data_IF_367845350661
#
_entry.id   IF_367845350661
#
_cell.length_a   1.000
_cell.length_b   1.000
_cell.length_c   1.000
_cell.angle_alpha   90.00
_cell.angle_beta   90.00
_cell.angle_gamma   90.00
#
_symmetry.space_group_name_H-M   'P 1'
#
loop_
_entity.id
_entity.type
_entity.pdbx_description
1 polymer ?
#
# COMPACT_ATOMS: atom_id res chain seq x y z
N UNK A 1 21.42 -14.68 -10.24
CA UNK A 1 20.37 -14.49 -9.02
C UNK A 1 19.83 -13.12 -9.52
N UNK A 2 18.25 -12.89 -9.12
CA UNK A 2 17.68 -11.83 -9.52
C UNK A 2 17.74 -10.77 -8.42
N UNK A 3 16.79 -9.42 -8.56
CA UNK A 3 17.08 -8.23 -7.65
C UNK A 3 15.46 -8.05 -8.16
N UNK A 4 14.84 -8.12 -6.93
CA UNK A 4 13.55 -7.64 -6.68
C UNK A 4 12.86 -6.52 -6.29
N UNK A 5 11.87 -5.93 -6.61
CA UNK A 5 11.44 -4.85 -6.28
C UNK A 5 10.55 -5.08 -4.26
N UNK A 6 11.19 -4.66 -3.36
CA UNK A 6 10.78 -5.22 -2.11
C UNK A 6 10.07 -4.39 -1.52
N UNK A 7 8.85 -4.31 -1.02
CA UNK A 7 8.87 -3.41 0.56
C UNK A 7 8.22 -4.42 1.78
N UNK A 8 7.47 -3.94 2.77
CA UNK A 8 7.10 -4.36 4.38
C UNK A 8 5.98 -3.70 3.91
N UNK A 9 4.39 -4.27 4.03
CA UNK A 9 3.42 -3.78 4.34
C UNK A 9 2.13 -5.27 5.41
N UNK A 10 1.30 -4.32 5.89
CA UNK A 10 0.38 -4.47 6.34
C UNK A 10 -0.71 -4.91 5.16
N UNK A 11 -1.37 -6.12 5.06
CA UNK A 11 -2.49 -6.13 4.25
C UNK A 11 -3.92 -5.46 4.73
N UNK A 12 -4.62 -4.92 4.41
CA UNK A 12 -6.03 -4.63 3.84
C UNK A 12 -7.17 -5.45 3.65
N UNK A 13 -7.03 -6.70 4.75
CA UNK A 13 -8.42 -7.63 4.40
C UNK A 13 -10.00 -7.41 4.56
N UNK A 14 -10.12 -6.38 5.23
CA UNK A 14 -11.53 -5.39 5.61
C UNK A 14 -12.08 -5.37 4.23
N UNK A 15 -13.48 -6.55 3.81
CA UNK A 15 -14.44 -5.72 3.14
C UNK A 15 -14.96 -4.70 2.98
N UNK A 16 -15.00 -3.66 4.27
CA UNK A 16 -15.77 -2.43 4.23
C UNK A 16 -14.77 -1.88 3.69
N UNK A 17 -13.67 -2.20 4.20
CA UNK A 17 -12.60 -0.78 3.92
C UNK A 17 -12.25 -1.37 2.43
N UNK A 18 -12.32 -2.23 1.57
CA UNK A 18 -11.95 -2.79 0.01
C UNK A 18 -13.38 -1.83 -0.76
N UNK A 19 -15.04 -2.16 0.05
CA UNK A 19 -15.94 -1.56 -0.85
C UNK A 19 -16.06 -0.18 -0.86
N UNK A 20 -15.08 0.44 0.38
CA UNK A 20 -15.29 2.10 -0.35
C UNK A 20 -14.39 2.52 -0.63
N UNK A 21 -13.09 1.91 -0.89
CA UNK A 21 -12.06 2.11 -1.68
C UNK A 21 -12.51 1.57 -2.94
N UNK A 22 -13.13 0.95 -3.85
CA UNK A 22 -13.72 0.11 -5.08
C UNK A 22 -14.81 2.06 -5.45
N UNK A 23 -15.20 2.15 -4.29
CA UNK A 23 -16.20 3.84 -4.65
C UNK A 23 -15.37 4.66 -4.90
N UNK A 24 -14.23 4.61 -4.29
CA UNK A 24 -13.19 6.17 -4.99
C UNK A 24 -12.47 5.54 -6.55
N UNK A 25 -12.21 4.00 -6.74
CA UNK A 25 -11.79 4.28 -7.32
C UNK A 25 -12.64 4.12 -8.53
N UNK A 26 -13.84 3.68 -8.57
CA UNK A 26 -15.24 3.83 -9.50
C UNK A 26 -14.97 5.46 -9.97
N UNK A 27 -15.21 6.53 -9.53
CA UNK A 27 -15.10 7.79 -9.20
C UNK A 27 -14.01 8.54 -9.80
N UNK A 28 -12.74 7.86 -9.78
CA UNK A 28 -11.62 8.29 -10.63
C UNK A 28 -11.61 7.88 -11.58
N UNK A 29 -11.81 6.69 -12.10
CA UNK A 29 -12.00 6.10 -13.96
C UNK A 29 -12.88 6.74 -14.55
N UNK A 30 -14.48 7.32 -13.97
CA UNK A 30 -15.30 8.39 -14.72
C UNK A 30 -14.17 9.18 -15.47
N UNK A 31 -13.08 9.66 -15.04
CA UNK A 31 -12.70 11.04 -15.25
C UNK A 31 -12.02 10.78 -16.72
N UNK A 32 -11.47 9.57 -17.50
CA UNK A 32 -11.07 9.15 -18.43
C UNK A 32 -9.44 9.97 -18.37
N UNK A 33 -9.15 9.48 -17.33
CA UNK A 33 -7.14 9.60 -17.08
C UNK A 33 -6.69 8.59 -17.07
N UNK A 34 -7.00 7.36 -17.66
CA UNK A 34 -5.85 6.23 -17.98
C UNK A 34 -5.33 5.79 -16.85
N UNK A 35 -5.95 5.96 -15.79
CA UNK A 35 -5.85 5.66 -14.75
C UNK A 35 -5.90 3.93 -14.40
N UNK A 36 -5.17 3.20 -14.08
CA UNK A 36 -5.58 1.75 -13.39
C UNK A 36 -5.64 1.14 -12.44
N UNK A 37 -6.66 0.95 -11.93
CA UNK A 37 -6.61 0.82 -10.47
C UNK A 37 -6.24 -0.42 -9.69
N UNK A 38 -5.83 -0.51 -8.20
CA UNK A 38 -5.32 -1.33 -8.15
C UNK A 38 -6.18 -2.66 -7.78
N UNK A 39 -6.11 -4.06 -7.81
CA UNK A 39 -7.42 -4.97 -7.58
C UNK A 39 -7.13 -5.31 -6.32
N UNK A 40 -8.59 -4.66 -5.55
CA UNK A 40 -9.08 -4.60 -4.31
C UNK A 40 -8.18 -5.64 -2.94
N UNK A 41 -7.76 -6.86 -3.64
CA UNK A 41 -7.29 -7.82 -2.80
C UNK A 41 -5.44 -7.71 -2.88
N UNK A 42 -5.01 -6.36 -3.44
CA UNK A 42 -3.84 -6.53 -3.67
C UNK A 42 -3.40 -5.07 -2.54
N UNK A 43 -4.54 -4.61 -2.00
CA UNK A 43 -4.91 -3.32 -1.08
C UNK A 43 -3.77 -3.93 0.11
N UNK A 44 -3.03 -2.83 0.38
CA UNK A 44 -1.88 -2.81 1.84
C UNK A 44 -1.40 -1.76 1.79
N UNK A 45 -0.90 -1.57 3.19
CA UNK A 45 0.05 -0.26 3.49
C UNK A 45 1.26 -0.70 3.73
N UNK A 46 1.53 -0.11 2.44
CA UNK A 46 3.34 -0.33 2.61
C UNK A 46 4.14 0.38 4.16
N UNK A 47 4.87 -0.13 4.92
CA UNK A 47 5.40 0.27 6.09
C UNK A 47 6.63 0.93 5.95
N UNK A 48 7.75 0.16 4.77
CA UNK A 48 8.96 0.56 4.38
C UNK A 48 9.08 -0.48 2.99
N UNK A 49 9.50 0.52 2.04
CA UNK A 49 10.12 0.31 0.92
C UNK A 49 11.54 -0.44 0.74
N UNK A 50 12.34 -1.01 0.50
CA UNK A 50 13.28 -1.63 0.84
C UNK A 50 14.54 -1.69 -0.73
N UNK A 51 13.33 -1.29 -1.30
CA UNK A 51 14.15 -0.85 -3.03
C UNK A 51 14.61 -2.45 -3.80
N UNK A 52 15.82 -2.51 -4.51
CA UNK A 52 15.91 -3.52 -4.94
C UNK A 52 16.75 -4.66 -4.50
N UNK A 53 16.23 -5.58 -3.78
CA UNK A 53 16.92 -6.48 -2.60
C UNK A 53 17.20 -7.53 -3.76
N UNK A 54 18.33 -8.48 -3.55
CA UNK A 54 18.53 -9.85 -4.11
C UNK A 54 18.01 -10.96 -3.64
N UNK A 55 16.67 -11.40 -4.28
CA UNK A 55 16.07 -12.49 -4.07
C UNK A 55 16.53 -13.52 -2.84
N UNK A 56 18.26 -13.62 -3.01
CA UNK A 56 18.67 -14.66 -1.96
C UNK A 56 18.28 -13.80 -0.53
N UNK A 57 18.49 -12.66 -0.40
CA UNK A 57 18.49 -12.03 1.44
C UNK A 57 16.93 -12.03 1.53
N UNK A 58 15.68 -12.31 0.47
CA UNK A 58 14.73 -12.53 0.79
C UNK A 58 14.37 -13.12 2.33
N UNK A 59 14.71 -14.23 2.32
CA UNK A 59 14.52 -15.35 3.83
C UNK A 59 15.12 -14.12 5.06
N UNK A 60 15.78 -14.13 4.93
CA UNK A 60 17.12 -13.38 5.67
C UNK A 60 15.78 -11.87 6.12
N UNK A 61 15.62 -11.17 6.01
CA UNK A 61 14.62 -10.18 5.92
C UNK A 61 13.28 -10.62 6.83
N UNK A 62 12.37 -11.80 5.96
CA UNK A 62 11.64 -12.21 6.75
C UNK A 62 11.66 -12.86 8.06
N UNK A 63 12.61 -13.47 8.23
CA UNK A 63 12.88 -13.81 9.56
C UNK A 63 13.50 -12.58 10.18
N UNK A 64 14.04 -11.13 10.22
CA UNK A 64 14.22 -10.22 10.87
C UNK A 64 13.11 -9.36 11.35
N UNK A 65 11.96 -9.83 10.50
CA UNK A 65 10.36 -9.42 10.77
C UNK A 65 9.51 -10.09 11.66
N UNK A 66 10.04 -11.58 12.17
CA UNK A 66 9.33 -12.27 13.33
C UNK A 66 9.71 -11.25 14.16
N UNK A 67 10.73 -10.46 14.87
CA UNK A 67 11.69 -9.92 15.62
C UNK A 67 10.76 -8.75 16.74
N UNK A 68 9.87 -7.80 15.91
CA UNK A 68 9.38 -6.92 16.91
C UNK A 68 7.79 -7.45 17.41
N UNK A 69 7.63 -8.11 18.91
CA UNK A 69 6.57 -7.75 19.45
C UNK A 69 6.08 -6.37 19.54
N UNK A 70 5.25 -6.28 18.33
CA UNK A 70 4.35 -4.74 18.46
C UNK A 70 3.01 -5.16 18.62
N UNK A 71 2.70 -4.70 19.79
CA UNK A 71 1.00 -4.41 20.00
C UNK A 71 -0.08 -3.94 18.49
N UNK A 72 -0.67 -4.25 18.35
CA UNK A 72 -1.75 -4.44 17.61
C UNK A 72 -2.64 -2.96 18.51
N UNK A 73 -2.59 -2.47 17.20
CA UNK A 73 -3.05 -0.76 17.27
C UNK A 73 -4.15 -0.45 16.26
N UNK A 74 -4.81 0.73 16.50
CA UNK A 74 -6.43 0.79 15.47
C UNK A 74 -5.75 1.91 15.07
N UNK A 75 -5.81 1.68 13.28
CA UNK A 75 -5.62 2.98 12.55
C UNK A 75 -6.94 3.24 11.87
N UNK A 76 -6.49 4.74 11.29
CA UNK A 76 -7.74 5.61 10.59
C UNK A 76 -7.03 5.78 9.07
N UNK A 77 -8.32 5.48 8.14
CA UNK A 77 -7.70 5.80 7.04
C UNK A 77 -8.21 7.01 6.40
N UNK A 78 -7.89 8.29 5.91
CA UNK A 78 -8.41 9.15 5.82
C UNK A 78 -7.67 10.28 4.63
N UNK A 79 -8.54 10.59 3.90
CA UNK A 79 -8.39 11.56 2.88
C UNK A 79 -7.79 10.91 1.26
N UNK A 80 -7.33 11.53 0.54
CA UNK A 80 -7.03 10.93 -0.67
C UNK A 80 -4.88 12.07 -1.13
N UNK A 81 -4.29 11.59 -1.39
CA UNK A 81 -3.30 12.22 -2.19
C UNK A 81 -2.69 11.19 -3.24
N UNK A 82 -1.90 12.28 -3.62
CA UNK A 82 -0.62 11.69 -4.97
C UNK A 82 0.15 11.09 -5.09
N UNK A 83 1.53 10.46 -5.56
CA UNK A 83 2.54 10.86 -5.97
C UNK A 83 2.38 11.45 -7.60
N UNK A 84 3.93 12.00 -7.63
CA UNK A 84 4.88 13.24 -6.53
C UNK A 84 3.74 14.16 -6.59
N UNK A 85 2.90 14.43 -6.95
CA UNK A 85 1.88 15.40 -6.29
C UNK A 85 0.36 15.40 -7.16
N UNK A 86 -0.24 16.22 -6.81
CA UNK A 86 -1.84 16.52 -7.12
C UNK A 86 -2.05 16.44 -8.90
N UNK A 87 -1.07 17.80 -9.15
CA UNK A 87 -1.27 18.23 -10.37
C UNK A 87 -0.59 17.00 -11.56
N UNK A 88 0.39 16.37 -11.01
CA UNK A 88 0.67 15.62 -11.95
C UNK A 88 0.68 13.87 -11.66
N UNK A 89 -0.17 13.40 -10.92
CA UNK A 89 -0.21 12.15 -10.57
C UNK A 89 0.36 11.26 -11.25
N UNK A 90 1.17 10.24 -10.38
CA UNK A 90 1.61 8.49 -11.16
C UNK A 90 1.15 8.05 -10.14
N UNK A 91 0.49 7.87 -9.37
CA UNK A 91 -0.20 7.32 -7.83
C UNK A 91 -0.75 8.17 -6.95
N UNK A 92 -2.24 7.24 -6.96
CA UNK A 92 -2.93 8.30 -6.22
C UNK A 92 -3.14 6.85 -4.96
N UNK A 93 -3.39 7.16 -3.85
CA UNK A 93 -3.39 6.71 -2.01
C UNK A 93 -4.15 7.39 -1.81
N UNK A 94 -4.70 6.94 -0.80
CA UNK A 94 -5.16 6.34 0.34
C UNK A 94 -4.71 6.83 1.32
N UNK A 95 -5.16 8.11 2.36
CA UNK A 95 -3.84 8.28 4.01
C UNK A 95 -4.14 7.63 4.59
N UNK A 96 -3.20 7.33 5.89
CA UNK A 96 -2.95 7.14 7.18
C UNK A 96 -3.17 8.24 8.25
N UNK A 97 -4.13 8.21 8.62
CA UNK A 97 -3.96 10.25 9.82
C UNK A 97 -3.67 9.33 11.08
N UNK A 98 -3.93 8.44 11.33
CA UNK A 98 -3.90 8.12 12.94
C UNK A 98 -3.51 6.22 12.81
N UNK A 99 -2.10 5.60 13.58
CA UNK A 99 -1.95 5.10 13.82
C UNK A 99 -0.26 4.74 14.51
N UNK A 100 -0.22 4.52 15.88
CA UNK A 100 1.38 4.38 16.59
C UNK A 100 1.33 3.51 17.04
#
# INVERSE_FOLDING_TARGET
MGRIRTFVAVDLEDPQIAAKIGEIQRGIEATDNGVKPVELENLHITLKFLGSVDEALVPEIARALEGPDVAPFRARLFGVGAFPNMSRPRVIWVGVEEGR
#
